data_IF_985039036302
#
_entry.id   IF_985039036302
#
_cell.length_a   1.000
_cell.length_b   1.000
_cell.length_c   1.000
_cell.angle_alpha   90.00
_cell.angle_beta   90.00
_cell.angle_gamma   90.00
#
_symmetry.space_group_name_H-M   'P 1'
#
loop_
_entity.id
_entity.type
_entity.pdbx_description
1 polymer ?
#
# COMPACT_ATOMS: atom_id res chain seq x y z
N UNK A 1 3.41 -18.05 -3.84
CA UNK A 1 3.98 -16.77 -3.09
C UNK A 1 2.57 -16.15 -3.01
N UNK A 2 2.40 -16.07 -1.46
CA UNK A 2 1.57 -14.87 -1.18
C UNK A 2 1.86 -13.48 -2.00
N UNK A 3 0.93 -12.66 -2.30
CA UNK A 3 0.91 -11.73 -2.80
C UNK A 3 0.48 -10.56 -1.62
N UNK A 4 1.10 -9.51 -1.40
CA UNK A 4 0.61 -8.72 -0.54
C UNK A 4 -0.81 -7.55 -1.29
N UNK A 5 -1.42 -7.67 -0.29
CA UNK A 5 -2.64 -6.67 -0.58
C UNK A 5 -2.63 -5.53 0.29
N UNK A 6 -3.32 -4.45 -0.60
CA UNK A 6 -3.35 -2.69 0.19
C UNK A 6 -5.03 -2.78 0.00
N UNK A 7 -4.73 -1.77 0.92
CA UNK A 7 -6.31 -1.52 1.58
C UNK A 7 -6.13 0.29 1.81
N UNK A 8 -7.41 0.53 1.40
CA UNK A 8 -7.12 2.09 1.84
C UNK A 8 -8.75 2.50 2.97
N UNK A 9 -8.73 3.38 3.56
CA UNK A 9 -9.81 4.11 4.44
C UNK A 9 -9.61 5.88 4.31
N UNK A 10 -10.46 6.44 3.72
CA UNK A 10 -10.69 7.92 4.11
C UNK A 10 -10.96 8.13 5.46
N UNK A 11 -11.98 7.22 6.00
CA UNK A 11 -12.72 7.77 6.77
C UNK A 11 -12.17 7.55 8.47
N UNK A 12 -11.03 6.34 8.43
CA UNK A 12 -10.56 5.93 9.63
C UNK A 12 -9.66 5.15 9.70
N UNK A 13 -8.86 4.93 10.41
CA UNK A 13 -7.48 4.66 10.56
C UNK A 13 -7.31 3.38 11.55
N UNK A 14 -8.14 2.82 12.20
CA UNK A 14 -8.79 1.96 12.96
C UNK A 14 -8.37 0.48 12.57
N UNK A 15 -7.82 -0.72 12.55
CA UNK A 15 -7.37 -1.56 11.83
C UNK A 15 -7.27 -2.65 13.04
N UNK A 16 -8.17 -3.96 12.03
CA UNK A 16 -8.47 -5.07 13.24
C UNK A 16 -7.43 -6.28 12.27
N UNK A 17 -7.59 -7.34 12.93
CA UNK A 17 -6.89 -8.92 12.37
C UNK A 17 -8.75 -8.98 12.13
N UNK A 18 -8.29 -9.97 10.57
CA UNK A 18 -9.98 -10.52 10.55
C UNK A 18 -9.98 -10.68 9.22
N UNK A 19 -10.57 -12.05 8.42
CA UNK A 19 -10.40 -12.76 7.43
C UNK A 19 -11.20 -12.01 6.19
N UNK A 20 -11.61 -10.68 6.25
CA UNK A 20 -12.19 -9.85 5.12
C UNK A 20 -11.65 -8.47 4.72
N UNK A 21 -10.13 -8.53 5.81
CA UNK A 21 -9.71 -7.44 5.84
C UNK A 21 -9.39 -6.45 6.84
N UNK A 22 -8.76 -5.57 7.08
CA UNK A 22 -8.19 -4.59 8.05
C UNK A 22 -9.86 -3.74 9.04
N UNK A 23 -11.13 -4.17 8.44
CA UNK A 23 -12.14 -3.33 8.80
C UNK A 23 -13.14 -3.08 8.03
N UNK A 24 -14.50 -2.02 8.36
CA UNK A 24 -15.53 -2.12 7.44
C UNK A 24 -15.34 -0.58 7.23
N UNK A 25 -14.20 -0.06 7.45
CA UNK A 25 -14.05 1.19 6.79
C UNK A 25 -13.02 1.32 5.70
N UNK A 26 -12.35 -0.15 5.22
CA UNK A 26 -11.48 -0.24 4.19
C UNK A 26 -11.72 -1.18 3.38
N UNK A 27 -11.26 -0.51 1.86
CA UNK A 27 -11.33 -1.22 0.54
C UNK A 27 -10.41 -1.58 0.00
N UNK A 28 -9.86 -2.72 -0.29
CA UNK A 28 -9.26 -3.76 -1.18
C UNK A 28 -8.67 -2.70 -2.50
N UNK A 29 -7.80 -2.17 -2.41
CA UNK A 29 -7.45 -1.28 -3.64
C UNK A 29 -6.45 -2.39 -4.64
N UNK A 30 -5.63 -3.01 -4.16
CA UNK A 30 -4.48 -3.83 -5.24
C UNK A 30 -3.81 -4.47 -4.22
N UNK A 31 -2.45 -4.37 -5.33
CA UNK A 31 -1.27 -5.07 -4.94
C UNK A 31 0.09 -4.37 -5.05
N UNK A 32 1.24 -4.60 -4.52
CA UNK A 32 2.88 -3.86 -4.58
C UNK A 32 3.27 -4.87 -5.85
N UNK A 33 3.58 -4.37 -6.18
CA UNK A 33 5.19 -5.14 -6.99
C UNK A 33 6.01 -5.33 -6.54
N UNK A 34 6.32 -6.51 -5.79
CA UNK A 34 7.54 -6.18 -4.30
C UNK A 34 9.36 -6.21 -5.40
N UNK A 35 9.21 -6.45 -6.91
CA UNK A 35 10.09 -6.30 -7.48
C UNK A 35 10.75 -5.03 -7.85
N UNK A 36 9.76 -3.98 -8.09
CA UNK A 36 9.82 -2.98 -9.04
C UNK A 36 9.93 -1.97 -7.62
N UNK A 37 8.80 -2.25 -6.35
CA UNK A 37 8.89 -1.37 -5.31
C UNK A 37 9.67 -1.92 -4.11
N UNK A 38 11.17 -2.07 -4.32
CA UNK A 38 12.19 -2.46 -3.66
C UNK A 38 12.21 -1.77 -2.04
N UNK A 39 12.63 -0.42 -2.34
CA UNK A 39 12.42 0.44 -1.29
C UNK A 39 11.43 0.60 -0.14
N UNK A 40 10.09 0.11 -0.86
CA UNK A 40 8.82 -0.27 -0.01
C UNK A 40 9.20 -1.32 0.80
N UNK A 41 9.40 -2.37 -0.39
CA UNK A 41 9.20 -3.87 0.43
C UNK A 41 10.44 -3.95 1.05
N UNK A 42 11.89 -3.46 1.15
CA UNK A 42 12.48 -3.66 1.77
C UNK A 42 12.28 -2.92 3.28
N UNK A 43 11.24 -2.02 3.34
CA UNK A 43 11.29 -1.49 4.27
C UNK A 43 10.05 -2.17 5.24
N UNK A 44 9.05 -2.79 4.23
CA UNK A 44 7.99 -4.28 4.74
C UNK A 44 8.88 -4.89 5.44
N UNK A 45 10.02 -5.67 4.95
CA UNK A 45 10.97 -6.83 5.05
C UNK A 45 11.43 -6.13 6.69
N UNK A 46 11.99 -4.90 7.18
CA UNK A 46 12.39 -4.71 8.02
C UNK A 46 11.41 -4.72 9.44
N UNK A 47 9.75 -4.33 8.69
CA UNK A 47 8.59 -4.37 10.14
C UNK A 47 8.53 -6.10 10.63
N UNK A 48 8.90 -6.51 9.39
CA UNK A 48 8.88 -8.15 9.34
C UNK A 48 9.36 -9.23 10.61
N UNK A 49 11.09 -8.32 10.44
CA UNK A 49 12.15 -8.90 11.20
C UNK A 49 12.95 -9.64 10.52
N UNK A 50 12.73 -9.41 8.92
CA UNK A 50 13.56 -10.07 7.87
C UNK A 50 14.97 -9.15 7.62
N UNK A 51 15.08 -8.26 8.18
CA UNK A 51 16.13 -7.37 7.81
C UNK A 51 16.37 -5.79 8.72
N UNK A 52 17.61 -5.85 8.73
CA UNK A 52 17.79 -4.65 9.76
C UNK A 52 17.62 -3.07 9.78
N UNK A 53 17.93 -2.78 8.37
CA UNK A 53 16.89 -1.56 8.24
C UNK A 53 17.01 -1.29 6.23
N UNK A 54 16.53 0.02 6.40
CA UNK A 54 15.80 -0.03 5.01
C UNK A 54 15.50 1.96 5.07
N UNK A 55 15.76 2.03 3.50
CA UNK A 55 15.63 3.83 3.35
C UNK A 55 14.00 3.95 4.10
N UNK A 56 13.57 5.18 4.46
CA UNK A 56 12.17 5.60 4.04
C UNK A 56 11.58 5.90 2.83
N UNK A 57 10.98 4.96 2.03
CA UNK A 57 10.69 5.62 0.85
C UNK A 57 9.67 7.37 0.90
N UNK A 58 9.60 7.70 0.06
CA UNK A 58 8.89 9.23 -0.42
C UNK A 58 7.27 8.69 -0.80
N UNK A 59 7.03 6.94 -1.71
CA UNK A 59 6.08 7.04 -1.79
C UNK A 59 6.24 5.62 -2.86
N UNK A 60 5.11 5.21 -3.68
CA UNK A 60 5.75 4.01 -4.60
C UNK A 60 4.33 3.79 -5.55
N UNK A 61 4.55 3.23 -6.41
CA UNK A 61 3.16 2.83 -7.41
C UNK A 61 2.27 1.44 -6.83
N UNK A 62 1.22 1.55 -6.26
CA UNK A 62 0.23 0.58 -6.55
C UNK A 62 -0.22 0.10 -7.79
N UNK A 63 -0.38 -1.18 -7.71
CA UNK A 63 -0.66 -1.77 -9.20
C UNK A 63 -2.55 -2.52 -8.52
N UNK A 64 -2.92 -1.05 -8.98
CA UNK A 64 -4.58 -1.10 -8.71
C UNK A 64 -5.65 -1.97 -9.47
N UNK A 65 -6.58 -2.04 -8.70
CA UNK A 65 -7.74 -3.10 -9.03
C UNK A 65 -8.42 -1.98 -9.81
N UNK A 66 -8.72 -2.31 -11.07
CA UNK A 66 -9.68 -1.66 -12.17
C UNK A 66 -11.63 -2.20 -11.83
N UNK A 67 -11.65 -3.03 -11.08
CA UNK A 67 -13.10 -3.03 -10.03
C UNK A 67 -12.92 -2.31 -9.04
N UNK A 68 -11.96 -1.50 -8.36
CA UNK A 68 -12.01 -0.30 -7.23
C UNK A 68 -12.77 0.90 -7.31
N UNK A 69 -13.30 1.11 -6.87
CA UNK A 69 -13.90 2.56 -7.12
C UNK A 69 -12.85 3.88 -6.66
N UNK A 70 -12.48 3.64 -5.87
CA UNK A 70 -11.22 4.11 -5.18
C UNK A 70 -10.01 4.08 -6.09
N UNK A 71 -9.98 3.57 -7.15
CA UNK A 71 -8.66 3.22 -8.06
C UNK A 71 -9.16 4.23 -9.28
N UNK A 72 -10.46 4.29 -9.52
CA UNK A 72 -11.18 4.54 -10.34
C UNK A 72 -11.19 6.57 -10.28
N UNK A 73 -11.32 6.55 -9.12
CA UNK A 73 -11.57 8.03 -8.53
C UNK A 73 -10.04 8.58 -8.51
N UNK A 74 -9.11 7.75 -8.07
CA UNK A 74 -7.53 8.07 -7.88
C UNK A 74 -6.86 8.10 -9.32
N UNK A 75 -7.27 7.72 -10.12
CA UNK A 75 -6.77 8.13 -11.68
C UNK A 75 -7.32 9.12 -12.45
N UNK A 76 -8.92 9.89 -12.06
CA UNK A 76 -9.44 10.68 -12.46
C UNK A 76 -8.98 12.48 -11.85
N UNK A 77 -8.71 11.94 -10.42
CA UNK A 77 -8.38 13.42 -9.92
C UNK A 77 -6.97 13.17 -9.55
N UNK A 78 -6.27 12.23 -9.57
CA UNK A 78 -4.82 12.53 -9.35
C UNK A 78 -4.98 12.97 -8.02
N UNK A 79 -3.73 14.25 -7.94
CA UNK A 79 -3.26 14.88 -6.38
C UNK A 79 -4.80 15.64 -6.12
N UNK A 80 -5.80 15.42 -6.56
CA UNK A 80 -6.91 16.08 -5.98
C UNK A 80 -8.03 15.26 -5.34
N UNK A 81 -7.55 13.82 -5.62
CA UNK A 81 -7.98 12.66 -4.44
C UNK A 81 -7.90 12.91 -3.23
N UNK A 82 -8.81 12.92 -2.39
CA UNK A 82 -8.77 12.75 -0.69
C UNK A 82 -7.55 11.93 -0.42
N UNK A 83 -6.64 12.84 0.56
CA UNK A 83 -6.24 11.67 1.35
C UNK A 83 -6.58 10.79 2.42
N UNK A 84 -6.05 9.74 2.11
CA UNK A 84 -6.41 8.43 2.83
C UNK A 84 -5.26 7.71 3.84
N UNK A 85 -6.15 6.69 4.83
CA UNK A 85 -5.01 5.95 5.04
C UNK A 85 -4.75 4.69 4.41
N UNK A 86 -3.52 4.44 4.47
CA UNK A 86 -3.11 3.03 3.48
C UNK A 86 -3.25 1.96 4.60
N UNK A 87 -2.85 0.53 4.31
CA UNK A 87 -2.86 -0.63 4.86
C UNK A 87 -1.95 -1.72 3.85
N UNK A 88 -0.97 -2.08 4.38
CA UNK A 88 -0.42 -3.46 3.63
C UNK A 88 -0.39 -4.86 4.57
N UNK A 89 -1.28 -5.35 4.09
CA UNK A 89 -0.83 -7.27 4.06
C UNK A 89 0.06 -7.43 3.47
N UNK A 90 1.59 -8.18 3.86
CA UNK A 90 2.10 -8.48 3.81
C UNK A 90 2.11 -10.07 3.04
N UNK A 91 1.55 -10.52 2.83
CA UNK A 91 0.94 -11.98 3.04
C UNK A 91 -0.19 -12.02 2.22
N UNK A 92 -0.97 -11.36 2.47
CA UNK A 92 -2.67 -11.55 1.67
C UNK A 92 -3.71 -12.04 2.91
N UNK A 93 -2.96 -12.73 3.36
CA UNK A 93 -3.52 -13.82 3.93
C UNK A 93 -4.74 -13.20 5.88
N UNK A 94 -4.22 -11.53 5.76
CA UNK A 94 -4.84 -10.88 7.02
C UNK A 94 -4.42 -11.09 8.37
N UNK A 95 -3.58 -11.81 8.47
CA UNK A 95 -2.17 -12.38 9.68
C UNK A 95 -1.98 -11.02 10.03
N UNK A 96 -0.89 -10.48 9.51
CA UNK A 96 -0.22 -8.83 9.40
C UNK A 96 -1.20 -7.53 9.03
N UNK A 97 -0.92 -6.22 9.10
CA UNK A 97 -1.42 -4.96 8.53
C UNK A 97 -0.06 -4.14 9.09
N UNK A 98 0.23 -3.42 8.11
CA UNK A 98 1.31 -2.30 8.48
C UNK A 98 0.42 -1.02 7.93
N UNK A 99 0.03 -0.41 8.92
CA UNK A 99 -1.02 0.97 8.52
C UNK A 99 -0.45 2.03 8.64
N UNK A 100 -0.50 3.04 7.70
CA UNK A 100 0.29 4.56 7.88
C UNK A 100 -0.08 4.85 9.28
N UNK A 101 1.38 5.88 9.61
CA UNK A 101 0.99 6.98 10.83
C UNK A 101 0.21 8.15 10.49
N UNK A 102 0.74 8.74 9.17
CA UNK A 102 -0.51 9.55 8.61
C UNK A 102 -1.06 9.36 7.54
N UNK A 103 -1.40 10.27 7.19
CA UNK A 103 -2.39 9.82 5.58
C UNK A 103 -1.71 10.41 4.38
N UNK A 104 -1.45 9.23 3.36
CA UNK A 104 -1.22 9.11 2.34
C UNK A 104 -2.20 10.29 1.35
N UNK A 105 -1.28 10.49 0.02
CA UNK A 105 -1.73 11.18 -0.96
C UNK A 105 -1.29 10.65 -2.13
N UNK A 106 -2.33 11.06 -3.35
CA UNK A 106 -2.64 10.50 -4.54
C UNK A 106 -1.19 11.42 -5.50
N UNK A 107 -0.02 11.30 -6.21
CA UNK A 107 0.58 12.46 -6.88
C UNK A 107 1.48 11.38 -8.04
N UNK A 108 2.12 12.55 -8.72
CA UNK A 108 3.19 11.89 -9.10
C UNK A 108 4.74 11.61 -8.75
N UNK A 109 5.17 10.53 -8.74
CA UNK A 109 6.54 10.34 -8.05
C UNK A 109 7.50 10.92 -8.85
N UNK A 110 8.79 11.07 -8.08
CA UNK A 110 9.98 11.24 -9.14
C UNK A 110 10.64 10.56 -10.14
N UNK A 111 10.47 9.14 -9.88
CA UNK A 111 10.97 8.22 -11.22
C UNK A 111 9.75 7.57 -11.67
N UNK A 112 9.62 7.21 -13.03
CA UNK A 112 8.56 6.78 -14.16
C UNK A 112 7.59 5.65 -13.30
N UNK A 113 6.14 5.82 -13.28
CA UNK A 113 5.24 4.51 -13.33
C UNK A 113 6.32 3.19 -14.14
N UNK A 114 5.99 2.22 -13.59
CA UNK A 114 6.60 0.64 -14.20
C UNK A 114 5.77 1.11 -15.72
N UNK A 115 6.61 0.62 -16.50
CA UNK A 115 5.73 0.04 -18.01
C UNK A 115 4.77 -1.40 -17.91
N UNK A 116 3.96 -1.25 -18.06
CA UNK A 116 2.96 -2.84 -17.79
C UNK A 116 3.32 -3.71 -19.48
N UNK A 117 3.62 -4.75 -18.96
CA UNK A 117 3.78 -5.44 -20.24
C UNK A 117 2.12 -6.00 -21.11
N UNK A 118 2.60 -5.84 -22.61
CA UNK A 118 1.32 -5.59 -23.29
C UNK A 118 0.78 -6.72 -23.46
N UNK A 119 1.41 -7.82 -22.72
CA UNK A 119 0.34 -9.68 -22.50
C UNK A 119 -0.89 -9.48 -21.48
N UNK A 120 -0.54 -8.96 -20.81
CA UNK A 120 -1.29 -9.06 -19.40
C UNK A 120 -2.90 -8.86 -20.07
N UNK A 121 -4.08 -9.91 -19.84
CA UNK A 121 -5.41 -9.55 -20.18
C UNK A 121 -6.15 -8.88 -18.99
N UNK A 122 -5.82 -8.42 -17.52
CA UNK A 122 -6.33 -7.65 -16.73
C UNK A 122 -4.87 -6.51 -16.58
N UNK A 123 -5.19 -5.64 -17.10
CA UNK A 123 -3.89 -4.45 -16.55
C UNK A 123 -4.18 -3.64 -15.50
N UNK A 124 -3.19 -3.64 -14.17
CA UNK A 124 -3.12 -3.01 -13.42
C UNK A 124 -3.03 -1.53 -13.25
N UNK A 125 -4.10 -0.86 -13.28
CA UNK A 125 -3.70 0.34 -12.86
C UNK A 125 -2.51 1.20 -11.92
N UNK A 126 -1.63 1.80 -12.49
CA UNK A 126 -0.07 2.26 -11.71
C UNK A 126 -0.92 3.62 -11.25
N UNK A 127 -0.84 3.76 -9.95
CA UNK A 127 -1.25 4.77 -9.42
C UNK A 127 -0.28 5.29 -8.24
N UNK A 128 0.47 6.31 -8.49
CA UNK A 128 1.42 6.88 -7.32
C UNK A 128 1.05 7.28 -6.21
N UNK A 129 1.43 6.97 -5.32
CA UNK A 129 1.17 6.70 -3.58
C UNK A 129 1.93 7.65 -2.90
N UNK A 130 2.06 8.56 -2.73
CA UNK A 130 3.00 9.53 -1.63
C UNK A 130 2.71 8.86 -0.05
N UNK A 131 3.80 8.83 0.62
CA UNK A 131 3.96 8.53 2.16
C UNK A 131 4.19 10.01 2.97
N UNK A 132 3.75 9.96 4.01
CA UNK A 132 4.49 11.14 4.81
C UNK A 132 4.99 10.22 6.26
N UNK A 133 5.86 10.37 7.04
CA UNK A 133 6.26 9.97 7.91
C UNK A 133 6.35 10.57 9.11
N UNK A 134 5.73 10.36 10.43
CA UNK A 134 5.75 10.75 11.87
C UNK A 134 7.20 10.26 12.62
N UNK A 135 7.89 11.33 12.50
CA UNK A 135 9.21 10.65 14.38
C UNK A 135 10.10 9.24 13.57
N UNK A 136 10.51 9.82 12.18
CA UNK A 136 10.64 8.55 10.87
C UNK A 136 10.09 7.21 11.20
N UNK A 137 8.77 7.24 10.97
CA UNK A 137 8.14 5.99 11.16
C UNK A 137 7.26 6.14 9.85
N UNK A 138 7.05 5.14 9.18
CA UNK A 138 5.49 4.94 8.28
C UNK A 138 4.54 4.69 8.34
N UNK A 139 4.73 3.37 9.51
CA UNK A 139 3.64 2.43 9.36
C UNK A 139 4.05 2.24 11.17
N UNK A 140 2.77 1.60 11.58
CA UNK A 140 2.50 0.82 12.75
C UNK A 140 1.85 -0.52 12.60
N UNK A 141 2.37 -1.39 13.01
CA UNK A 141 2.24 -3.11 12.58
C UNK A 141 0.72 -3.45 13.54
N UNK A 142 0.25 -4.24 13.08
CA UNK A 142 -1.04 -4.36 13.48
C UNK A 142 -0.77 -6.68 13.26
N UNK A 143 -0.69 -7.23 14.41
CA UNK A 143 -0.78 -8.27 14.26
C UNK A 143 0.44 -8.61 15.19
N UNK A 144 0.53 -10.06 15.50
CA UNK A 144 1.53 -10.52 16.10
C UNK A 144 3.17 -10.12 15.83
N UNK A 145 4.22 -9.75 16.65
CA UNK A 145 5.52 -9.35 16.49
C UNK A 145 5.81 -10.66 15.56
N UNK A 146 7.01 -10.48 14.85
CA UNK A 146 7.88 -11.84 14.43
C UNK A 146 8.48 -12.38 15.71
N UNK A 147 8.51 -13.32 16.06
CA UNK A 147 9.35 -13.86 17.14
C UNK A 147 10.93 -14.32 16.29
#
# INVERSE_FOLDING_TARGET
MASPKVWVSTTAREAALGGDGPGVHWQHVGSINTTQEKELWSLVQVHLGLKAGAPLPKGFYLDGLSSSPWIAEAKERGSACESFWLAIDPFGDASRYFVTVNRSTVGSLARRAPETHPGLVSRPISVGIRLSSKDSRLFDSFGPAGQ
#
